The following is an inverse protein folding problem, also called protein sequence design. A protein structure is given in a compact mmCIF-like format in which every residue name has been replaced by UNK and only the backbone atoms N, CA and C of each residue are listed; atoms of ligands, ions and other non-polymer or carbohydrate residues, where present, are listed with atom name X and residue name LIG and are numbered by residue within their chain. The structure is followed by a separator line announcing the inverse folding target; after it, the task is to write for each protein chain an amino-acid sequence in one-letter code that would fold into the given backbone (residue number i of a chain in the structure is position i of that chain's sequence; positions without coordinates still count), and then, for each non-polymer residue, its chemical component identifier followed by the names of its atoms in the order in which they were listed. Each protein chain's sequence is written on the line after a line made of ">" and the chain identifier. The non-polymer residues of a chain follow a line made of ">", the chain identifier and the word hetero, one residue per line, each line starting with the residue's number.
data_IF_182279552359
#
_entry.id   IF_182279552359
#
_cell.length_a   1.000
_cell.length_b   1.000
_cell.length_c   1.000
_cell.angle_alpha   90.00
_cell.angle_beta   90.00
_cell.angle_gamma   90.00
#
_symmetry.space_group_name_H-M   'P 1'
#
loop_
_entity.id
_entity.type
_entity.pdbx_description
1 polymer ?
#
# COMPACT_ATOMS: atom_id res chain seq x y z
N UNK A 1 -33.05 -7.72 -49.95
CA UNK A 1 -33.43 -7.30 -48.28
C UNK A 1 -33.29 -8.61 -47.44
N UNK A 2 -31.65 -9.40 -47.13
CA UNK A 2 -32.26 -10.49 -46.46
C UNK A 2 -30.72 -10.36 -45.44
N UNK A 3 -30.91 -10.07 -44.13
CA UNK A 3 -30.39 -9.36 -43.11
C UNK A 3 -29.71 -10.73 -42.49
N UNK A 4 -28.09 -10.90 -42.68
CA UNK A 4 -27.59 -11.85 -42.16
C UNK A 4 -27.29 -11.59 -40.40
N UNK A 5 -27.91 -12.09 -39.69
CA UNK A 5 -26.94 -11.93 -38.40
C UNK A 5 -25.75 -13.50 -38.50
N UNK A 6 -25.01 -12.65 -37.97
CA UNK A 6 -23.89 -13.00 -37.66
C UNK A 6 -24.14 -13.41 -35.79
N UNK A 7 -24.35 -14.28 -34.88
CA UNK A 7 -23.84 -14.41 -33.74
C UNK A 7 -22.66 -15.34 -33.61
N UNK A 8 -21.67 -14.22 -33.09
CA UNK A 8 -20.56 -14.57 -32.46
C UNK A 8 -20.98 -15.68 -31.12
N UNK A 9 -20.81 -16.72 -31.50
CA UNK A 9 -20.58 -17.47 -30.08
C UNK A 9 -19.09 -17.61 -29.45
N UNK A 10 -19.10 -17.34 -28.75
CA UNK A 10 -17.98 -16.77 -27.97
C UNK A 10 -17.55 -18.12 -26.92
N UNK A 11 -16.48 -19.51 -27.59
CA UNK A 11 -16.44 -20.22 -26.91
C UNK A 11 -15.88 -20.03 -25.73
N UNK A 12 -16.39 -19.54 -24.22
CA UNK A 12 -15.63 -19.90 -23.32
C UNK A 12 -14.67 -21.41 -22.90
N UNK A 13 -13.64 -21.08 -23.39
CA UNK A 13 -12.47 -22.03 -22.95
C UNK A 13 -12.07 -22.16 -21.32
N UNK A 14 -12.97 -23.05 -20.50
CA UNK A 14 -12.48 -23.19 -19.21
C UNK A 14 -11.30 -23.88 -19.46
N UNK A 15 -9.81 -22.90 -19.55
CA UNK A 15 -8.38 -23.34 -19.45
C UNK A 15 -8.20 -22.75 -17.94
N UNK A 16 -8.29 -24.02 -17.03
CA UNK A 16 -7.50 -23.85 -15.81
C UNK A 16 -6.20 -23.35 -16.30
N UNK A 17 -6.10 -21.62 -15.56
CA UNK A 17 -4.52 -21.03 -15.48
C UNK A 17 -4.27 -21.22 -14.43
N UNK A 18 -3.08 -22.63 -14.01
CA UNK A 18 -1.68 -22.01 -12.95
C UNK A 18 -1.18 -21.55 -13.51
N UNK A 19 -1.68 -20.12 -13.21
CA UNK A 19 -0.62 -19.40 -12.95
C UNK A 19 0.77 -19.71 -12.57
N UNK A 20 2.29 -19.71 -13.16
CA UNK A 20 3.11 -19.62 -12.89
C UNK A 20 3.92 -18.36 -12.13
N UNK A 21 3.72 -18.24 -10.95
CA UNK A 21 4.14 -17.57 -9.82
C UNK A 21 5.48 -16.76 -10.20
N UNK A 22 5.92 -16.34 -11.28
CA UNK A 22 7.28 -15.94 -11.61
C UNK A 22 7.49 -14.64 -12.15
N UNK A 23 6.24 -14.03 -12.64
CA UNK A 23 6.56 -12.67 -13.83
C UNK A 23 6.68 -11.71 -13.05
N UNK A 24 7.67 -10.63 -12.75
CA UNK A 24 7.99 -9.12 -12.09
C UNK A 24 6.73 -8.69 -12.75
N UNK A 25 5.92 -8.58 -11.80
CA UNK A 25 4.76 -7.93 -11.72
C UNK A 25 4.69 -6.58 -11.58
N UNK A 26 3.88 -4.96 -12.07
CA UNK A 26 4.12 -4.18 -11.68
C UNK A 26 3.99 -3.45 -10.35
N UNK A 27 4.88 -3.42 -9.24
CA UNK A 27 4.98 -2.80 -8.07
C UNK A 27 3.81 -2.11 -7.61
N UNK A 28 3.23 -2.59 -6.33
CA UNK A 28 1.87 -2.02 -6.13
C UNK A 28 1.83 -0.43 -6.33
N UNK A 29 3.20 0.62 -5.64
CA UNK A 29 2.98 1.81 -5.65
C UNK A 29 3.16 2.53 -6.93
N UNK A 30 3.08 1.65 -7.97
CA UNK A 30 2.73 1.84 -9.66
C UNK A 30 1.37 2.19 -9.80
N UNK A 31 0.87 1.42 -9.29
CA UNK A 31 -0.87 0.66 -9.31
C UNK A 31 -1.69 2.05 -8.81
N UNK A 32 -0.90 2.26 -7.39
CA UNK A 32 -1.12 3.23 -6.23
C UNK A 32 -1.12 4.57 -6.97
N UNK A 33 0.20 4.84 -7.20
CA UNK A 33 0.16 5.98 -8.22
C UNK A 33 -0.63 6.52 -9.32
N UNK A 34 -1.23 5.42 -9.99
CA UNK A 34 -1.71 5.45 -11.24
C UNK A 34 -3.68 5.73 -10.70
N UNK A 35 -3.94 5.34 -10.03
CA UNK A 35 -5.56 5.38 -9.08
C UNK A 35 -5.18 6.91 -8.82
N UNK A 36 -4.35 7.26 -8.07
CA UNK A 36 -4.16 8.70 -7.55
C UNK A 36 -3.88 9.54 -8.83
N UNK A 37 -2.87 9.37 -9.91
CA UNK A 37 -3.32 10.50 -10.87
C UNK A 37 -4.97 10.39 -12.18
N UNK A 38 -5.01 9.85 -11.59
CA UNK A 38 -6.51 9.44 -12.30
C UNK A 38 -7.41 10.29 -11.60
N UNK A 39 -7.31 10.31 -10.58
CA UNK A 39 -7.81 10.74 -9.21
C UNK A 39 -7.46 12.55 -9.00
N UNK A 40 -6.64 12.69 -9.94
CA UNK A 40 -6.34 14.19 -9.57
C UNK A 40 -5.61 14.43 -7.90
N UNK A 41 -4.96 13.30 -7.49
CA UNK A 41 -4.30 13.62 -6.56
C UNK A 41 -2.78 13.74 -6.40
N UNK A 42 -2.25 13.02 -7.81
CA UNK A 42 -0.81 13.35 -7.65
C UNK A 42 -0.87 13.91 -9.59
N UNK A 43 0.21 14.54 -9.24
CA UNK A 43 0.38 15.31 -10.32
C UNK A 43 1.02 14.63 -11.88
N UNK A 44 1.01 15.42 -13.36
CA UNK A 44 1.24 14.35 -14.15
C UNK A 44 2.98 13.74 -14.30
N UNK A 45 3.74 15.25 -13.50
CA UNK A 45 5.12 14.74 -13.51
C UNK A 45 5.18 13.67 -12.38
N UNK A 46 4.63 13.16 -11.02
CA UNK A 46 4.68 12.31 -10.55
C UNK A 46 4.27 10.93 -10.89
N UNK A 47 2.84 10.78 -11.54
CA UNK A 47 2.86 10.14 -12.31
C UNK A 47 3.80 9.38 -13.50
N UNK A 48 4.28 10.42 -14.19
CA UNK A 48 5.19 9.79 -15.13
C UNK A 48 6.78 9.50 -14.70
N UNK A 49 7.26 9.47 -13.12
CA UNK A 49 8.26 8.87 -12.98
C UNK A 49 8.28 7.59 -12.28
N UNK A 50 6.55 6.92 -12.11
CA UNK A 50 6.58 5.70 -12.37
C UNK A 50 6.60 4.96 -13.88
N UNK A 51 6.24 5.50 -14.53
CA UNK A 51 6.48 5.16 -15.85
C UNK A 51 8.06 5.26 -16.50
N UNK A 52 8.84 6.50 -15.70
CA UNK A 52 10.20 6.29 -16.20
C UNK A 52 10.60 4.71 -15.46
N UNK A 53 10.63 4.65 -13.91
CA UNK A 53 10.64 3.23 -13.17
C UNK A 53 10.14 2.23 -14.41
N UNK A 54 8.70 2.30 -14.79
CA UNK A 54 8.29 1.14 -15.74
C UNK A 54 9.96 0.48 -17.16
N UNK A 55 10.33 1.96 -17.59
CA UNK A 55 10.70 1.68 -18.39
C UNK A 55 12.29 1.52 -18.37
N UNK A 56 12.82 1.86 -16.90
CA UNK A 56 14.30 1.50 -16.03
C UNK A 56 13.88 -0.18 -15.53
N UNK A 57 12.90 -0.81 -15.42
CA UNK A 57 12.94 -1.82 -14.96
C UNK A 57 12.75 -3.03 -16.07
N UNK A 58 12.26 -2.54 -17.41
CA UNK A 58 12.34 -3.50 -18.75
C UNK A 58 10.71 -3.89 -19.07
N UNK A 59 10.28 -3.29 -18.44
CA UNK A 59 8.67 -3.80 -18.16
C UNK A 59 8.63 -3.09 -19.64
N UNK A 60 8.77 -1.96 -20.04
CA UNK A 60 8.27 -1.08 -21.44
C UNK A 60 9.46 -0.63 -21.91
N UNK A 61 9.18 -1.24 -23.09
CA UNK A 61 10.35 -0.77 -24.44
C UNK A 61 10.03 0.47 -24.91
N UNK A 62 11.41 1.24 -24.91
CA UNK A 62 11.12 2.58 -25.39
C UNK A 62 12.08 2.95 -26.44
N UNK A 63 12.07 2.88 -28.23
CA UNK A 63 13.18 3.01 -29.28
C UNK A 63 13.97 4.47 -29.44
N UNK A 64 13.38 5.74 -29.08
CA UNK A 64 13.61 7.08 -28.46
C UNK A 64 13.08 8.23 -27.77
N UNK A 65 12.86 8.97 -27.42
CA UNK A 65 12.35 10.07 -26.76
C UNK A 65 12.93 11.59 -27.31
N UNK A 66 12.17 12.42 -27.26
CA UNK A 66 12.11 13.95 -26.71
C UNK A 66 10.83 14.78 -27.48
N UNK A 67 9.46 15.26 -26.77
CA UNK A 67 8.81 16.32 -27.06
C UNK A 67 8.11 16.90 -25.83
N UNK A 68 7.63 18.12 -25.59
CA UNK A 68 7.12 18.96 -24.64
C UNK A 68 5.42 18.40 -24.24
N UNK A 69 4.80 17.15 -24.10
CA UNK A 69 3.79 17.12 -24.49
C UNK A 69 3.08 16.50 -23.14
N UNK A 70 1.77 17.05 -22.65
CA UNK A 70 0.87 16.80 -21.13
C UNK A 70 0.61 15.32 -21.68
N UNK A 71 -0.10 14.56 -20.48
CA UNK A 71 -0.52 13.50 -20.91
C UNK A 71 -2.21 13.49 -21.45
N UNK A 72 -2.43 12.69 -22.21
CA UNK A 72 -3.54 12.84 -23.24
C UNK A 72 -4.63 12.31 -22.09
N UNK A 73 -5.46 13.46 -21.32
CA UNK A 73 -6.59 13.20 -20.39
C UNK A 73 -7.57 12.06 -20.88
N UNK A 74 -7.39 11.76 -21.95
CA UNK A 74 -8.31 10.46 -21.75
C UNK A 74 -7.14 9.01 -21.06
N UNK A 75 -6.38 9.07 -21.10
CA UNK A 75 -5.45 7.73 -20.83
C UNK A 75 -5.42 7.50 -19.32
N UNK A 76 -6.00 8.57 -18.66
CA UNK A 76 -6.65 9.05 -16.96
C UNK A 76 -7.84 7.70 -17.15
N UNK A 77 -8.82 7.56 -17.55
CA UNK A 77 -9.69 6.60 -17.69
C UNK A 77 -8.82 5.21 -17.92
N UNK A 78 -8.01 4.88 -19.18
CA UNK A 78 -6.90 3.52 -18.92
C UNK A 78 -6.66 3.21 -17.48
N UNK A 79 -6.24 4.45 -16.68
CA UNK A 79 -5.20 4.07 -15.62
C UNK A 79 -6.59 3.69 -14.26
N UNK A 80 -7.56 4.63 -14.68
CA UNK A 80 -8.59 4.32 -13.45
C UNK A 80 -9.14 2.94 -13.56
N UNK A 81 -8.99 2.25 -15.28
CA UNK A 81 -9.78 1.00 -15.27
C UNK A 81 -9.00 -0.29 -14.88
N UNK A 82 -7.34 -0.04 -15.08
CA UNK A 82 -6.37 -0.46 -14.52
C UNK A 82 -6.78 -0.80 -12.69
N UNK A 83 -6.66 0.45 -12.28
CA UNK A 83 -7.02 0.15 -10.86
C UNK A 83 -8.28 0.22 -10.24
N UNK A 84 -9.34 -0.47 -11.07
CA UNK A 84 -10.44 -0.85 -10.83
C UNK A 84 -10.40 -2.66 -11.30
N UNK A 85 -9.68 -2.81 -11.79
CA UNK A 85 -9.45 -3.94 -12.33
C UNK A 85 -10.64 -4.51 -13.49
N UNK A 86 -10.77 -3.74 -14.54
CA UNK A 86 -11.31 -3.50 -15.60
C UNK A 86 -11.07 -4.20 -16.44
N UNK A 87 -9.41 -3.46 -16.84
CA UNK A 87 -8.52 -4.58 -17.95
C UNK A 87 -7.26 -4.85 -16.92
N UNK A 88 -6.83 -5.73 -17.61
CA UNK A 88 -5.32 -6.03 -17.27
C UNK A 88 -4.14 -5.48 -17.13
N UNK A 89 -2.86 -6.25 -16.39
CA UNK A 89 -2.19 -5.57 -16.48
C UNK A 89 -1.20 -5.18 -17.95
N UNK A 90 -1.61 -6.33 -18.67
CA UNK A 90 -0.73 -6.20 -19.77
C UNK A 90 -1.67 -5.35 -20.91
N UNK A 91 -2.74 -5.29 -20.44
CA UNK A 91 -3.70 -3.94 -21.45
C UNK A 91 -2.91 -3.02 -20.89
N UNK A 92 -3.11 -2.18 -19.98
CA UNK A 92 -2.40 -1.11 -19.46
C UNK A 92 -1.28 -0.82 -19.76
N UNK A 93 -0.04 -2.00 -19.48
CA UNK A 93 0.89 -1.62 -20.11
C UNK A 93 1.19 -1.27 -21.40
N UNK A 94 0.66 -2.07 -22.49
CA UNK A 94 0.42 -1.97 -24.29
C UNK A 94 0.04 -0.60 -24.16
N UNK A 95 -0.55 -0.24 -23.33
CA UNK A 95 -1.76 1.34 -23.54
C UNK A 95 -0.62 2.43 -23.56
N UNK A 96 0.12 1.97 -22.42
CA UNK A 96 1.71 3.00 -22.33
C UNK A 96 2.75 3.20 -23.10
N UNK A 97 2.70 1.75 -23.58
CA UNK A 97 4.04 1.60 -25.10
C UNK A 97 3.16 2.53 -25.81
N UNK A 98 2.05 2.18 -26.37
CA UNK A 98 1.87 2.90 -27.61
C UNK A 98 1.43 4.33 -27.15
N UNK A 99 1.23 5.02 -26.19
CA UNK A 99 1.46 6.65 -26.26
C UNK A 99 2.97 6.68 -25.53
N UNK A 100 4.36 5.66 -25.72
CA UNK A 100 5.29 5.93 -25.55
C UNK A 100 6.02 6.18 -27.11
N UNK A 101 5.55 4.96 -27.99
CA UNK A 101 5.77 4.95 -29.28
C UNK A 101 4.85 5.75 -30.12
N UNK A 102 3.96 6.76 -29.96
CA UNK A 102 2.94 7.78 -30.51
C UNK A 102 3.42 8.95 -30.35
N UNK A 103 4.28 9.24 -29.19
CA UNK A 103 4.95 10.47 -28.72
C UNK A 103 3.91 11.28 -27.45
N UNK A 104 3.01 10.54 -27.43
CA UNK A 104 2.10 11.27 -26.91
C UNK A 104 2.46 11.19 -25.49
N UNK A 105 3.16 10.32 -24.79
CA UNK A 105 3.17 10.69 -23.69
C UNK A 105 4.80 11.00 -23.79
N UNK A 106 4.91 12.33 -22.01
CA UNK A 106 6.65 11.94 -22.47
C UNK A 106 6.87 11.91 -21.04
N UNK A 107 8.31 11.61 -21.08
CA UNK A 107 8.87 10.94 -19.92
C UNK A 107 10.03 11.64 -20.02
N UNK A 108 10.22 12.93 -19.58
CA UNK A 108 11.76 13.30 -19.05
C UNK A 108 12.50 12.02 -18.42
N UNK A 109 13.58 12.13 -19.62
CA UNK A 109 14.45 11.32 -18.61
C UNK A 109 15.37 12.01 -17.83
N UNK A 110 14.53 12.74 -16.35
CA UNK A 110 14.77 13.28 -15.21
C UNK A 110 15.86 12.05 -14.27
N UNK A 111 15.40 10.64 -14.73
CA UNK A 111 15.93 9.92 -13.90
C UNK A 111 16.92 9.65 -14.60
N UNK A 112 18.02 9.45 -13.15
CA UNK A 112 19.60 8.91 -13.19
C UNK A 112 19.33 7.61 -13.50
N UNK A 113 19.68 7.09 -14.66
CA UNK A 113 20.23 5.44 -14.27
C UNK A 113 20.84 4.99 -13.35
N UNK A 114 21.89 5.46 -12.39
CA UNK A 114 22.33 5.57 -11.51
C UNK A 114 21.13 5.00 -9.76
N UNK A 115 20.50 6.28 -10.22
CA UNK A 115 19.00 6.14 -8.45
C UNK A 115 18.42 4.90 -8.38
N UNK A 116 18.10 4.36 -9.43
CA UNK A 116 17.32 2.81 -9.80
C UNK A 116 17.90 1.88 -9.79
N UNK A 117 19.27 1.90 -9.13
CA UNK A 117 20.19 0.53 -9.77
C UNK A 117 19.93 0.20 -8.23
N UNK A 118 19.39 -1.32 -8.34
CA UNK A 118 19.20 -2.27 -7.16
C UNK A 118 20.00 -2.47 -6.41
N UNK A 119 20.97 -2.35 -5.56
CA UNK A 119 21.32 -2.99 -4.08
C UNK A 119 20.83 -3.71 -3.37
N UNK A 120 21.26 -5.61 -3.24
CA UNK A 120 20.76 -6.62 -2.88
C UNK A 120 21.20 -6.50 -0.98
N UNK A 121 20.86 -6.50 -0.09
CA UNK A 121 21.52 -6.73 1.29
C UNK A 121 21.41 -7.59 2.09
N UNK A 122 20.41 -8.01 2.23
CA UNK A 122 19.92 -9.37 2.39
C UNK A 122 20.44 -10.43 2.68
N UNK A 123 21.10 -11.83 3.53
CA UNK A 123 21.32 -13.01 3.68
C UNK A 123 20.58 -13.98 2.97
N UNK A 124 20.49 -14.92 3.41
CA UNK A 124 19.72 -15.93 3.60
C UNK A 124 18.44 -15.50 3.77
N UNK A 125 17.44 -15.32 3.39
CA UNK A 125 16.17 -14.71 3.42
C UNK A 125 15.37 -16.22 2.63
N UNK A 126 14.19 -17.28 3.11
CA UNK A 126 13.80 -18.00 2.84
C UNK A 126 12.87 -17.39 1.62
N UNK A 127 12.03 -16.28 1.80
CA UNK A 127 11.00 -15.76 0.95
C UNK A 127 11.07 -15.25 -0.30
N UNK A 128 12.08 -13.73 0.15
CA UNK A 128 12.61 -13.09 -0.47
C UNK A 128 13.70 -12.36 -0.51
N UNK A 129 13.99 -11.80 -1.71
CA UNK A 129 15.06 -11.07 -2.31
C UNK A 129 15.08 -9.97 -1.73
N UNK A 130 15.70 -9.21 -0.99
CA UNK A 130 15.58 -7.98 -0.13
C UNK A 130 16.35 -6.88 -0.87
N UNK A 131 16.38 -5.53 -1.55
CA UNK A 131 17.10 -5.03 -1.99
C UNK A 131 16.44 -3.53 -1.71
N UNK A 132 17.28 -2.43 -2.29
CA UNK A 132 16.85 -1.23 -2.49
C UNK A 132 17.49 -0.28 -3.26
N UNK A 133 17.27 0.67 -4.18
CA UNK A 133 17.70 1.52 -5.07
C UNK A 133 18.85 2.24 -4.35
N UNK A 134 19.27 2.85 -5.46
CA UNK A 134 20.76 3.25 -5.09
C UNK A 134 20.32 4.48 -4.27
N UNK A 135 19.44 6.04 -4.67
CA UNK A 135 18.91 6.69 -4.27
C UNK A 135 17.91 6.54 -2.79
N UNK A 136 17.78 5.23 -2.72
CA UNK A 136 17.23 4.80 -1.26
C UNK A 136 17.86 4.62 0.29
N UNK A 137 19.27 5.42 -0.54
CA UNK A 137 20.21 5.30 0.66
C UNK A 137 20.63 6.60 1.42
N UNK A 138 20.57 6.65 2.27
CA UNK A 138 21.29 7.59 3.58
C UNK A 138 22.92 7.24 3.90
N UNK A 139 23.49 8.31 4.31
CA UNK A 139 24.86 7.54 4.97
C UNK A 139 25.00 8.03 6.53
N UNK A 140 25.02 7.21 7.59
CA UNK A 140 25.03 7.07 8.69
C UNK A 140 26.35 6.81 8.99
N UNK A 141 27.43 7.49 9.62
CA UNK A 141 29.19 7.04 10.07
C UNK A 141 29.63 6.10 8.73
N UNK A 142 29.34 6.94 7.70
CA UNK A 142 30.09 6.44 6.39
C UNK A 142 29.09 4.98 5.58
N UNK A 143 28.09 4.37 7.03
CA UNK A 143 27.58 3.00 6.01
C UNK A 143 26.21 3.59 5.80
N UNK A 144 26.23 2.83 4.43
CA UNK A 144 24.94 3.16 3.38
C UNK A 144 23.70 2.44 4.57
N UNK A 145 22.77 3.37 4.94
CA UNK A 145 21.40 2.75 5.18
C UNK A 145 20.21 2.86 4.41
N UNK A 146 19.41 1.12 4.25
CA UNK A 146 18.86 1.83 2.85
C UNK A 146 17.36 2.25 3.93
N UNK A 147 17.06 3.83 3.65
CA UNK A 147 15.48 4.73 4.13
C UNK A 147 14.17 3.76 3.36
N UNK A 148 14.35 2.65 2.04
CA UNK A 148 13.20 2.09 1.63
C UNK A 148 13.46 0.90 1.19
N UNK A 149 13.19 -0.52 2.29
CA UNK A 149 13.90 -1.74 1.16
C UNK A 149 12.36 -2.29 0.33
N UNK A 150 12.72 -2.92 -0.65
CA UNK A 150 12.27 -3.60 -1.34
C UNK A 150 12.25 -5.26 -1.71
N UNK A 151 11.06 -5.97 -1.97
CA UNK A 151 11.23 -6.88 -1.99
C UNK A 151 10.88 -8.00 -3.17
N UNK A 152 11.55 -8.76 -3.74
CA UNK A 152 11.12 -10.07 -4.56
C UNK A 152 11.14 -10.87 -4.16
N UNK A 153 9.49 -12.05 -4.70
CA UNK A 153 9.59 -13.09 -3.91
C UNK A 153 9.76 -14.00 -5.08
N UNK A 154 10.46 -15.13 -4.11
CA UNK A 154 11.61 -16.07 -4.71
C UNK A 154 10.62 -16.92 -5.13
N UNK A 155 11.46 -17.96 -6.56
CA UNK A 155 10.18 -18.88 -7.70
C UNK A 155 10.36 -20.49 -6.87
N UNK A 156 11.70 -20.80 -6.08
CA UNK A 156 11.51 -21.91 -5.30
C UNK A 156 10.81 -21.87 -4.20
N UNK A 157 10.94 -21.38 -3.38
CA UNK A 157 10.07 -21.67 -1.90
C UNK A 157 8.71 -22.55 -1.79
N UNK A 158 9.11 -23.70 -1.26
CA UNK A 158 8.45 -24.66 -0.41
C UNK A 158 6.89 -24.68 -0.11
N UNK A 159 5.87 -25.25 -0.41
CA UNK A 159 5.13 -24.80 0.43
C UNK A 159 4.08 -23.17 0.08
N UNK A 160 4.27 -22.02 -0.40
CA UNK A 160 4.38 -21.27 -1.02
C UNK A 160 3.03 -20.68 -0.94
N UNK A 161 1.70 -21.85 -1.61
CA UNK A 161 0.49 -21.91 -1.30
C UNK A 161 -0.08 -21.53 -0.01
N UNK A 162 0.73 -22.01 1.11
CA UNK A 162 -0.01 -21.71 2.67
C UNK A 162 -0.05 -20.45 3.14
N UNK A 163 0.96 -19.51 2.65
CA UNK A 163 1.06 -18.01 2.46
C UNK A 163 0.62 -16.97 1.38
N UNK A 164 0.22 -17.68 0.11
CA UNK A 164 -0.35 -16.65 -1.18
C UNK A 164 -1.80 -16.73 -0.97
N UNK A 165 -2.31 -15.31 -0.96
CA UNK A 165 -3.81 -15.13 -1.00
C UNK A 165 -4.38 -16.01 -2.46
N UNK A 166 -5.57 -16.27 -1.77
CA UNK A 166 -6.16 -17.36 -2.68
C UNK A 166 -7.61 -16.55 -2.46
N UNK A 167 -7.74 -15.91 -3.82
CA UNK A 167 -9.19 -15.23 -3.90
C UNK A 167 -10.75 -16.23 -4.14
N UNK A 168 -10.43 -17.68 -4.29
CA UNK A 168 -11.52 -18.60 -4.16
C UNK A 168 -11.89 -18.98 -2.90
N UNK A 169 -11.16 -18.56 -1.82
CA UNK A 169 -11.10 -18.85 -0.13
C UNK A 169 -11.12 -17.41 0.34
N UNK A 170 -10.46 -16.54 -0.07
CA UNK A 170 -10.40 -15.36 1.22
C UNK A 170 -11.00 -14.42 0.14
N UNK A 171 -11.71 -13.40 0.59
CA UNK A 171 -12.19 -12.10 0.15
C UNK A 171 -11.75 -11.30 1.08
N UNK A 172 -10.94 -10.36 1.16
CA UNK A 172 -10.04 -9.30 2.48
C UNK A 172 -9.42 -8.39 1.17
N UNK A 173 -9.59 -7.54 2.32
CA UNK A 173 -8.63 -6.35 1.70
C UNK A 173 -7.37 -5.94 3.07
N UNK A 174 -6.62 -5.51 2.38
CA UNK A 174 -5.56 -4.70 3.48
C UNK A 174 -5.38 -3.66 3.63
N UNK A 175 -5.94 -2.59 4.61
CA UNK A 175 -5.82 -1.19 4.61
C UNK A 175 -4.56 -0.19 4.91
N UNK A 176 -4.24 0.19 3.82
CA UNK A 176 -2.93 1.28 3.92
C UNK A 176 -3.52 2.41 4.70
N UNK A 177 -2.32 2.80 5.69
CA UNK A 177 -2.09 3.99 6.22
C UNK A 177 -1.29 4.73 5.82
N UNK A 178 -1.98 5.67 4.52
CA UNK A 178 -1.73 6.62 4.49
C UNK A 178 -2.04 8.61 5.50
N UNK A 179 -2.68 8.10 6.04
CA UNK A 179 -2.88 9.39 7.09
C UNK A 179 -2.07 9.18 8.31
N UNK A 180 -1.93 8.00 8.39
CA UNK A 180 -0.41 8.21 9.99
C UNK A 180 0.77 7.91 9.09
N UNK A 181 1.20 7.64 7.80
CA UNK A 181 2.24 8.33 6.87
C UNK A 181 2.51 9.44 6.68
N UNK A 182 1.39 10.28 6.31
CA UNK A 182 1.37 11.62 6.42
C UNK A 182 1.48 12.45 7.27
N UNK A 183 1.06 11.87 8.65
CA UNK A 183 1.50 12.05 9.91
C UNK A 183 2.36 12.52 10.41
N UNK A 184 3.33 11.30 10.53
CA UNK A 184 4.48 11.50 10.62
C UNK A 184 5.54 12.03 9.36
N UNK A 185 5.32 12.08 8.64
CA UNK A 185 6.23 12.87 7.56
C UNK A 185 6.77 14.76 8.42
N UNK A 186 7.86 15.00 7.86
CA UNK A 186 8.47 16.16 8.83
C UNK A 186 8.30 17.22 7.96
N UNK A 187 7.97 18.70 8.30
CA UNK A 187 7.18 18.86 9.49
C UNK A 187 5.62 18.09 10.07
N UNK A 188 5.01 17.60 11.05
CA UNK A 188 4.14 16.47 11.11
C UNK A 188 3.55 16.22 12.79
N UNK A 189 2.92 15.56 12.87
CA UNK A 189 2.39 15.97 14.33
C UNK A 189 3.45 15.35 15.24
N UNK A 190 4.42 14.84 15.05
CA UNK A 190 5.81 14.36 16.26
C UNK A 190 6.62 15.36 16.18
N UNK A 191 6.52 16.56 15.07
CA UNK A 191 7.55 17.66 15.46
C UNK A 191 6.88 18.66 16.26
N UNK A 192 5.31 18.44 16.68
CA UNK A 192 4.46 18.85 17.55
C UNK A 192 5.25 18.40 19.24
N UNK A 193 4.92 16.68 18.87
CA UNK A 193 5.05 15.72 20.56
C UNK A 193 6.81 16.00 20.79
N UNK A 194 7.60 16.37 19.90
CA UNK A 194 9.35 16.61 19.49
C UNK A 194 9.22 18.28 20.94
N UNK A 195 7.83 18.78 20.48
CA UNK A 195 8.31 20.34 21.38
C UNK A 195 9.19 20.89 20.24
N UNK A 196 9.39 20.67 19.01
CA UNK A 196 9.79 21.36 17.44
C UNK A 196 9.16 22.17 17.22
N UNK A 197 7.50 22.62 17.24
CA UNK A 197 6.86 22.99 16.54
C UNK A 197 5.60 23.61 17.41
N UNK A 198 5.03 24.65 16.95
CA UNK A 198 3.58 24.55 17.70
C UNK A 198 2.35 23.94 17.18
N UNK A 199 1.20 24.08 17.38
CA UNK A 199 -0.16 23.76 16.95
C UNK A 199 -0.32 23.52 15.59
N UNK A 200 0.52 24.63 15.36
CA UNK A 200 0.29 24.55 13.52
C UNK A 200 0.89 22.92 12.56
N UNK A 201 1.74 22.24 13.39
CA UNK A 201 2.38 21.05 12.66
C UNK A 201 1.24 19.87 13.21
N UNK A 202 0.24 20.41 13.78
CA UNK A 202 -0.64 19.24 14.10
C UNK A 202 -2.04 19.19 13.01
N UNK A 203 -1.52 20.17 11.65
CA UNK A 203 -2.18 20.43 10.57
C UNK A 203 -1.10 19.86 9.88
N UNK A 204 -1.01 18.93 8.93
CA UNK A 204 -0.07 18.71 7.20
C UNK A 204 -0.81 18.08 6.53
N UNK A 205 -0.21 17.72 5.46
CA UNK A 205 -0.86 17.51 4.07
C UNK A 205 -1.03 16.17 4.19
N UNK A 206 -1.75 15.74 3.52
CA UNK A 206 -1.90 14.18 2.55
C UNK A 206 -0.75 13.83 1.91
N UNK A 207 0.19 13.09 2.24
CA UNK A 207 0.97 12.42 1.15
C UNK A 207 0.89 10.94 0.13
N UNK A 208 0.57 11.20 -0.50
CA UNK A 208 0.17 10.06 -1.70
C UNK A 208 1.28 9.85 -1.65
N UNK A 209 2.70 10.44 -2.91
CA UNK A 209 3.50 9.85 -3.75
C UNK A 209 4.99 9.40 -2.83
N UNK A 210 4.82 9.72 -1.41
CA UNK A 210 5.75 9.22 -0.64
C UNK A 210 5.62 7.89 -0.09
N UNK A 211 6.96 7.32 0.14
CA UNK A 211 7.20 6.12 0.77
C UNK A 211 6.16 6.09 2.21
N UNK A 212 5.81 4.66 2.30
CA UNK A 212 5.02 4.84 3.66
C UNK A 212 5.95 4.93 5.14
N UNK A 213 7.21 4.46 5.26
CA UNK A 213 8.39 4.17 5.92
C UNK A 213 7.85 3.20 6.67
N UNK A 214 8.66 3.53 8.59
CA UNK A 214 8.45 2.22 9.38
C UNK A 214 7.27 2.82 10.02
N UNK A 215 6.39 3.40 10.01
CA UNK A 215 5.59 4.42 10.59
C UNK A 215 4.54 3.83 9.90
N UNK A 216 4.97 3.82 8.46
CA UNK A 216 3.43 3.78 7.91
C UNK A 216 3.20 1.91 6.96
N UNK A 217 3.92 1.17 8.09
CA UNK A 217 3.54 -0.30 7.62
C UNK A 217 4.08 -0.86 5.99
N UNK A 218 5.53 -0.15 5.86
CA UNK A 218 5.94 -0.08 4.43
C UNK A 218 6.51 -1.48 4.19
N UNK A 219 7.07 -2.16 5.26
CA UNK A 219 7.45 -3.66 4.64
C UNK A 219 5.90 -4.91 4.81
N UNK A 220 5.04 -4.61 6.05
CA UNK A 220 3.83 -5.27 5.60
C UNK A 220 2.87 -5.01 4.58
N UNK A 221 2.79 -3.49 3.76
CA UNK A 221 2.30 -3.15 2.61
C UNK A 221 2.89 -4.03 1.55
N UNK A 222 3.98 -4.11 1.47
CA UNK A 222 4.81 -4.42 0.35
C UNK A 222 4.53 -6.04 0.14
N UNK A 223 4.92 -6.78 1.33
CA UNK A 223 4.76 -8.23 1.51
C UNK A 223 3.52 -8.87 1.18
N UNK A 224 2.43 -8.12 1.91
CA UNK A 224 0.96 -8.59 1.54
C UNK A 224 0.62 -8.01 0.46
N UNK A 225 1.06 -7.26 -0.32
CA UNK A 225 1.07 -7.21 -2.01
C UNK A 225 1.60 -8.37 -2.69
N UNK A 226 2.41 -8.55 -2.56
CA UNK A 226 3.54 -9.78 -3.07
C UNK A 226 2.81 -11.12 -3.02
N UNK A 227 2.23 -11.52 -1.98
CA UNK A 227 1.64 -12.82 -1.57
C UNK A 227 0.43 -12.77 -2.05
N UNK A 228 -0.25 -11.34 -2.80
CA UNK A 228 -1.43 -11.14 -3.78
C UNK A 228 -2.75 -10.60 -2.78
N UNK A 229 -2.24 -9.88 -1.74
CA UNK A 229 -3.35 -9.81 -0.78
C UNK A 229 -4.10 -7.80 -1.57
N UNK A 230 -5.44 -7.90 -2.00
CA UNK A 230 -5.80 -6.76 -2.35
C UNK A 230 -5.71 -5.58 -1.36
N UNK A 231 -4.70 -4.57 -1.95
CA UNK A 231 -4.81 -2.96 -1.34
C UNK A 231 -5.81 -2.01 -1.65
N UNK A 232 -6.51 -1.36 -0.22
CA UNK A 232 -6.98 -0.37 -0.56
C UNK A 232 -6.83 0.70 0.50
N UNK A 233 -6.34 2.32 0.40
CA UNK A 233 -5.98 3.35 1.30
C UNK A 233 -7.13 3.81 2.22
N UNK A 234 -6.74 3.90 3.57
CA UNK A 234 -7.32 4.61 4.75
C UNK A 234 -8.56 5.60 3.78
N UNK A 235 -7.98 6.41 3.22
CA UNK A 235 -8.73 7.08 2.55
C UNK A 235 -10.09 6.87 1.66
N UNK A 236 -9.61 6.27 0.98
CA UNK A 236 -11.30 5.70 0.14
C UNK A 236 -12.45 5.25 1.65
N UNK A 237 -11.70 4.60 2.75
CA UNK A 237 -12.79 4.20 3.66
C UNK A 237 -13.46 5.53 4.08
N UNK A 238 -13.07 6.24 4.56
CA UNK A 238 -13.26 7.96 5.02
C UNK A 238 -14.47 8.33 4.25
N UNK A 239 -14.29 8.25 2.56
CA UNK A 239 -14.96 8.95 1.44
C UNK A 239 -16.36 7.71 1.55
N UNK A 240 -15.84 6.69 1.60
CA UNK A 240 -17.06 5.57 1.45
C UNK A 240 -17.09 4.54 2.73
N UNK A 241 -17.92 4.86 3.59
CA UNK A 241 -17.66 4.21 5.09
C UNK A 241 -18.39 2.82 4.96
N UNK A 242 -18.94 2.55 3.61
CA UNK A 242 -19.79 1.24 3.37
C UNK A 242 -18.53 0.30 2.68
N UNK A 243 -17.53 0.89 2.22
CA UNK A 243 -17.18 0.14 1.37
C UNK A 243 -16.26 -0.89 2.16
N UNK A 244 -15.53 -1.42 3.38
CA UNK A 244 -15.26 -2.44 4.05
C UNK A 244 -16.64 -3.68 3.90
N UNK A 245 -18.10 -3.46 4.01
CA UNK A 245 -19.19 -4.44 3.39
C UNK A 245 -19.07 -5.15 2.53
N UNK A 246 -18.05 -4.98 1.48
CA UNK A 246 -17.65 -5.89 0.59
C UNK A 246 -16.65 -6.66 0.51
N UNK A 247 -16.34 -6.77 1.88
CA UNK A 247 -15.07 -7.85 2.19
C UNK A 247 -15.52 -8.94 3.26
N UNK A 248 -15.07 -9.96 3.24
CA UNK A 248 -15.39 -10.92 4.62
C UNK A 248 -14.38 -10.82 5.60
N UNK A 249 -13.34 -9.92 5.10
CA UNK A 249 -12.17 -9.88 6.32
C UNK A 249 -11.50 -8.50 6.14
N UNK A 250 -11.02 -7.65 7.31
CA UNK A 250 -10.46 -6.78 6.95
C UNK A 250 -8.69 -6.91 7.56
N UNK A 251 -7.86 -6.65 7.33
CA UNK A 251 -6.36 -6.87 7.72
C UNK A 251 -6.14 -5.07 7.96
N UNK A 252 -6.03 -4.63 9.18
CA UNK A 252 -5.55 -3.09 9.63
C UNK A 252 -4.15 -3.42 9.84
N UNK A 253 -3.74 -2.48 9.00
CA UNK A 253 -2.12 -2.00 9.63
C UNK A 253 -1.81 -0.77 10.40
N UNK A 254 -0.84 -0.38 10.57
CA UNK A 254 -0.66 0.95 11.87
C UNK A 254 -1.42 2.01 11.51
N UNK A 255 -2.56 2.16 11.25
CA UNK A 255 -3.71 2.94 10.93
C UNK A 255 -3.95 3.87 12.44
N UNK A 256 -2.98 4.08 12.93
CA UNK A 256 -2.86 4.90 14.24
C UNK A 256 -3.65 6.47 14.32
N UNK A 257 -3.68 7.25 13.21
CA UNK A 257 -4.13 8.19 12.90
C UNK A 257 -5.32 8.11 11.78
N UNK A 258 -6.66 8.09 12.47
CA UNK A 258 -8.26 7.84 11.52
C UNK A 258 -9.07 8.74 11.75
N UNK A 259 -10.12 8.84 11.01
CA UNK A 259 -10.85 9.46 10.88
C UNK A 259 -12.24 9.14 11.81
N UNK A 260 -13.12 9.81 12.42
CA UNK A 260 -14.71 9.02 13.22
C UNK A 260 -15.18 8.56 11.88
N UNK A 261 -15.42 8.32 11.04
CA UNK A 261 -15.77 7.44 9.71
C UNK A 261 -15.27 5.78 9.74
N UNK A 262 -13.92 6.36 9.62
CA UNK A 262 -13.17 5.04 9.72
C UNK A 262 -13.30 4.32 10.78
N UNK A 263 -12.73 4.75 12.01
CA UNK A 263 -13.10 4.44 13.07
C UNK A 263 -14.49 3.06 13.51
N UNK A 264 -15.51 4.13 12.80
CA UNK A 264 -16.70 3.38 12.87
C UNK A 264 -16.61 2.38 11.70
N UNK A 265 -16.34 2.56 10.31
CA UNK A 265 -16.35 1.44 9.63
C UNK A 265 -15.60 -0.35 10.11
N UNK A 266 -14.24 0.39 10.80
CA UNK A 266 -13.24 -0.61 10.70
C UNK A 266 -14.10 -1.51 12.22
N UNK A 267 -14.87 -0.64 13.21
CA UNK A 267 -14.80 -1.15 14.42
C UNK A 267 -16.35 -1.73 14.62
N UNK A 268 -16.83 -1.63 13.45
CA UNK A 268 -18.21 -2.49 13.30
C UNK A 268 -18.19 -3.70 12.32
N UNK A 269 -16.99 -3.58 11.04
CA UNK A 269 -16.77 -4.50 10.68
C UNK A 269 -16.64 -6.02 11.23
N UNK A 270 -17.46 -7.00 10.88
CA UNK A 270 -17.62 -8.33 11.52
C UNK A 270 -16.56 -8.90 12.29
N UNK A 271 -15.06 -8.96 11.31
CA UNK A 271 -14.32 -9.65 11.12
C UNK A 271 -12.73 -9.17 10.88
N UNK A 272 -12.16 -8.40 11.54
CA UNK A 272 -10.96 -7.45 11.27
C UNK A 272 -9.54 -7.99 12.10
N UNK A 273 -8.40 -8.18 11.23
CA UNK A 273 -7.44 -8.59 11.72
C UNK A 273 -6.29 -7.31 12.18
N UNK A 274 -6.12 -6.80 13.44
CA UNK A 274 -5.54 -5.78 13.64
C UNK A 274 -3.99 -6.13 14.04
N UNK A 275 -3.27 -5.96 12.74
CA UNK A 275 -2.01 -6.83 12.38
C UNK A 275 -0.98 -6.11 13.21
N UNK A 276 -1.38 -4.52 13.94
CA UNK A 276 0.19 -4.01 13.93
C UNK A 276 -1.09 -3.08 15.32
N UNK A 277 -0.26 -2.83 16.77
CA UNK A 277 -0.62 -2.76 17.91
C UNK A 277 -0.60 -0.94 17.56
N UNK A 278 -1.42 -0.42 18.28
CA UNK A 278 -1.48 0.90 18.30
C UNK A 278 -2.60 1.54 17.04
N UNK A 279 -2.86 0.70 16.02
CA UNK A 279 -4.06 1.29 15.52
C UNK A 279 -5.63 2.07 16.09
N UNK A 280 -5.92 2.96 15.53
CA UNK A 280 -7.23 3.26 16.00
C UNK A 280 -6.85 4.46 17.64
N UNK A 281 -5.72 5.13 17.23
CA UNK A 281 -5.10 5.71 18.17
C UNK A 281 -5.48 7.22 18.55
N UNK A 282 -5.86 7.84 17.38
CA UNK A 282 -5.77 9.39 17.23
C UNK A 282 -6.98 9.43 16.00
N UNK A 283 -7.91 10.13 16.90
CA UNK A 283 -8.77 10.99 15.62
C UNK A 283 -8.48 12.19 14.78
N UNK A 284 -8.41 12.48 13.39
CA UNK A 284 -8.66 13.11 12.73
C UNK A 284 -9.40 13.86 12.24
N UNK A 285 -9.15 14.97 11.75
CA UNK A 285 -10.03 15.33 10.44
C UNK A 285 -9.66 15.53 9.03
N UNK A 286 -10.16 14.94 8.00
CA UNK A 286 -9.62 15.09 6.54
C UNK A 286 -10.32 16.00 5.69
N UNK A 287 -9.42 17.29 5.72
CA UNK A 287 -10.15 18.31 4.24
C UNK A 287 -9.68 17.53 2.78
N UNK A 288 -10.14 17.52 1.79
CA UNK A 288 -9.66 17.19 0.74
C UNK A 288 -9.37 17.65 -0.25
N UNK A 289 -10.96 18.91 -0.33
CA UNK A 289 -10.01 20.24 -1.22
C UNK A 289 -8.91 20.85 -0.69
N UNK A 290 -8.29 21.31 0.55
CA UNK A 290 -7.24 21.55 0.66
C UNK A 290 -6.18 20.33 1.04
N UNK A 291 -6.62 19.41 0.56
CA UNK A 291 -5.36 18.42 0.93
C UNK A 291 -4.50 17.85 2.02
N UNK A 292 -4.71 18.51 3.46
CA UNK A 292 -4.64 18.29 4.64
C UNK A 292 -5.60 17.35 5.85
N UNK A 293 -5.06 16.82 6.62
CA UNK A 293 -5.17 16.30 7.73
C UNK A 293 -4.96 17.01 9.24
N UNK A 294 -5.59 16.73 10.04
CA UNK A 294 -5.80 17.75 11.16
C UNK A 294 -6.36 17.16 12.64
N UNK A 295 -4.67 16.97 13.43
CA UNK A 295 -5.52 15.74 14.81
C UNK A 295 -6.49 16.92 15.07
N UNK A 296 -7.68 16.18 15.93
CA UNK A 296 -8.99 15.92 16.53
C UNK A 296 -8.58 15.92 18.10
N UNK A 297 -8.13 14.66 18.21
CA UNK A 297 -8.24 14.03 19.74
C UNK A 297 -7.11 12.70 19.93
N UNK A 298 -6.49 12.47 21.08
CA UNK A 298 -5.28 11.53 20.97
C UNK A 298 -4.02 12.12 21.89
N UNK A 299 -2.81 11.05 22.18
CA UNK A 299 -1.51 11.45 22.18
C UNK A 299 -1.53 12.76 23.60
N UNK A 300 -1.98 12.95 24.27
CA UNK A 300 -2.18 13.88 25.30
C UNK A 300 -3.20 15.17 24.98
N UNK A 301 -3.69 15.27 23.92
CA UNK A 301 -4.50 16.10 23.13
C UNK A 301 -5.76 16.31 22.51
N UNK A 302 -6.72 17.33 22.81
CA UNK A 302 -6.02 18.63 23.40
C UNK A 302 -5.88 18.76 25.08
N UNK A 303 -6.40 18.02 25.10
CA UNK A 303 -5.87 17.31 27.41
C UNK A 303 -5.07 16.19 27.37
N UNK A 304 -4.40 16.39 28.22
CA UNK A 304 -2.69 15.61 28.86
C UNK A 304 -3.46 14.49 29.17
N UNK A 305 -4.89 14.29 29.48
CA UNK A 305 -5.37 12.74 29.95
C UNK A 305 -5.77 12.27 29.05
N UNK A 306 -6.20 12.71 27.59
CA UNK A 306 -6.55 11.87 26.55
C UNK A 306 -5.54 10.93 26.15
N UNK A 307 -5.29 9.88 26.44
CA UNK A 307 -4.33 8.88 25.38
C UNK A 307 -5.24 8.19 24.45
N UNK A 308 -5.56 7.83 24.06
CA UNK A 308 -6.69 7.37 23.04
C UNK A 308 -7.32 7.92 22.58
N UNK A 309 -7.46 8.76 21.14
CA UNK A 309 -8.48 9.45 20.82
C UNK A 309 -9.74 9.23 20.62
N UNK A 310 -10.24 7.76 21.17
CA UNK A 310 -11.82 7.13 20.32
C UNK A 310 -12.20 6.61 22.05
N UNK A 311 -11.31 6.57 23.53
CA UNK A 311 -11.81 5.89 24.27
C UNK A 311 -11.91 4.20 23.77
N UNK A 312 -11.01 3.93 23.03
CA UNK A 312 -11.36 2.40 22.52
C UNK A 312 -11.30 1.45 23.05
N UNK A 313 -12.03 0.93 24.05
CA UNK A 313 -11.86 0.08 25.13
C UNK A 313 -10.84 -1.51 24.50
N UNK A 314 -10.83 -1.53 23.39
CA UNK A 314 -9.62 -2.68 22.97
C UNK A 314 -8.58 -2.51 22.64
N UNK A 315 -8.23 -0.85 23.00
CA UNK A 315 -6.84 -0.35 22.45
C UNK A 315 -5.83 -1.26 22.96
N UNK A 316 -5.05 -1.60 21.89
CA UNK A 316 -3.42 -2.35 22.23
C UNK A 316 -2.43 -1.68 22.09
N UNK A 317 -2.34 -0.92 22.66
CA UNK A 317 -1.28 -0.20 21.95
C UNK A 317 -0.16 -0.38 23.25
N UNK A 318 -0.14 -0.48 24.27
CA UNK A 318 0.86 -0.75 25.41
C UNK A 318 0.16 -2.03 25.83
N UNK A 319 1.37 -2.93 26.45
CA UNK A 319 2.85 -2.34 26.27
C UNK A 319 3.35 -2.40 24.37
N UNK A 320 2.30 -3.40 23.63
CA UNK A 320 2.38 -3.87 22.62
C UNK A 320 3.30 -2.90 21.29
N UNK A 321 3.45 -1.96 21.14
CA UNK A 321 4.12 -1.07 20.39
C UNK A 321 5.84 -0.73 20.39
N UNK A 322 6.30 -1.22 21.17
CA UNK A 322 7.67 -1.17 21.70
C UNK A 322 7.98 -2.39 21.67
N UNK A 323 7.28 -3.99 21.41
CA UNK A 323 7.95 -4.86 21.03
C UNK A 323 8.01 -4.97 20.13
N UNK A 324 9.07 -4.50 19.21
CA UNK A 324 9.70 -4.79 17.73
C UNK A 324 10.65 -6.27 17.39
N UNK A 325 11.06 -6.58 18.23
CA UNK A 325 11.42 -7.88 18.42
C UNK A 325 10.20 -9.24 18.06
N UNK A 326 9.36 -8.96 18.46
CA UNK A 326 8.23 -10.10 18.48
C UNK A 326 8.24 -11.79 18.44
N UNK A 327 9.20 -12.15 19.56
CA UNK A 327 9.22 -13.21 19.70
C UNK A 327 8.78 -14.20 20.00
N UNK A 328 7.89 -13.31 20.88
CA UNK A 328 6.49 -14.13 21.29
C UNK A 328 5.02 -14.00 20.74
N UNK A 329 4.81 -13.62 19.29
CA UNK A 329 3.91 -13.18 18.85
C UNK A 329 2.49 -13.92 18.85
N UNK A 330 1.45 -13.38 18.81
CA UNK A 330 0.51 -13.94 19.21
C UNK A 330 -0.72 -13.56 18.76
N UNK A 331 -1.85 -13.75 18.39
CA UNK A 331 -3.05 -13.34 18.04
C UNK A 331 -3.89 -13.40 18.72
N UNK A 332 -4.66 -12.64 19.63
CA UNK A 332 -5.72 -13.10 20.62
C UNK A 332 -7.28 -12.24 19.99
N UNK A 333 -8.04 -12.72 20.53
CA UNK A 333 -9.53 -12.42 19.90
C UNK A 333 -10.08 -11.56 20.45
N UNK A 334 -10.41 -10.22 19.97
CA UNK A 334 -11.78 -9.67 20.36
C UNK A 334 -12.88 -9.75 19.72
N UNK A 335 -13.78 -9.14 20.54
CA UNK A 335 -15.55 -9.26 19.48
C UNK A 335 -15.75 -9.11 18.22
N UNK A 336 -15.20 -8.32 17.52
CA UNK A 336 -14.84 -8.18 15.80
C UNK A 336 -13.14 -8.88 15.32
N UNK A 337 -12.79 -9.50 15.60
CA UNK A 337 -12.19 -9.79 15.19
C UNK A 337 -10.31 -10.58 15.96
N UNK A 338 -9.15 -10.28 15.95
CA UNK A 338 -8.25 -10.49 16.42
C UNK A 338 -6.95 -9.59 16.06
N UNK A 339 -6.13 -9.40 16.94
CA UNK A 339 -4.89 -8.50 17.95
C UNK A 339 -4.02 -9.35 17.68
N UNK A 340 -3.00 -8.70 16.94
CA UNK A 340 -1.09 -8.86 17.08
C UNK A 340 -1.00 -8.22 18.47
N UNK A 341 -0.20 -9.20 19.63
CA UNK A 341 0.65 -8.77 20.74
C UNK A 341 2.05 -8.15 20.28
N UNK A 342 2.18 -7.70 19.39
CA UNK A 342 3.70 -7.14 19.03
C UNK A 342 4.33 -6.22 17.59
N UNK A 343 5.09 -5.40 17.57
CA UNK A 343 4.82 -4.34 16.15
C UNK A 343 6.03 -5.03 15.20
N UNK A 344 5.13 -5.78 14.20
CA UNK A 344 5.66 -6.81 13.10
C UNK A 344 6.44 -6.37 12.12
N UNK A 345 7.19 -4.96 11.98
CA UNK A 345 7.94 -4.67 10.76
C UNK A 345 8.62 -5.43 10.47
N UNK A 346 9.64 -5.89 10.97
CA UNK A 346 10.90 -6.67 10.99
C UNK A 346 9.98 -8.27 11.09
N UNK A 347 9.18 -8.81 12.08
CA UNK A 347 9.11 -10.16 11.70
C UNK A 347 8.39 -10.81 10.22
N UNK A 348 7.19 -9.81 9.81
CA UNK A 348 6.38 -10.16 8.73
C UNK A 348 7.49 -10.76 7.49
N UNK A 349 8.61 -10.02 7.43
CA UNK A 349 9.92 -10.24 6.30
C UNK A 349 10.36 -12.04 6.21
N UNK A 350 10.18 -12.59 7.55
CA UNK A 350 11.20 -13.58 7.79
C UNK A 350 10.28 -14.78 8.73
N UNK A 351 9.13 -14.52 9.03
CA UNK A 351 8.21 -15.44 9.79
C UNK A 351 6.97 -16.10 8.67
N UNK A 352 7.61 -17.44 8.27
CA UNK A 352 6.61 -18.49 7.72
C UNK A 352 4.99 -19.09 8.32
N UNK A 353 5.42 -18.99 9.76
CA UNK A 353 3.97 -19.74 10.40
C UNK A 353 3.23 -17.98 10.78
N UNK A 354 3.77 -16.47 10.82
CA UNK A 354 3.33 -15.87 10.85
C UNK A 354 2.56 -15.11 9.89
N UNK A 355 2.87 -15.42 8.33
CA UNK A 355 2.26 -15.31 7.23
C UNK A 355 1.27 -16.28 6.53
N UNK A 356 1.59 -17.37 7.40
CA UNK A 356 0.59 -18.71 7.36
C UNK A 356 -1.05 -18.51 8.05
N UNK A 357 -0.56 -17.57 9.53
CA UNK A 357 -1.59 -17.37 10.09
C UNK A 357 -2.14 -16.03 9.97
N UNK A 358 -1.66 -15.18 9.19
CA UNK A 358 -2.61 -13.99 8.36
C UNK A 358 -3.47 -14.59 7.53
N UNK A 359 -3.26 -15.70 6.84
CA UNK A 359 -3.85 -16.32 5.35
C UNK A 359 -5.11 -16.94 6.39
N UNK A 360 -4.42 -17.70 7.24
CA UNK A 360 -5.67 -18.81 8.06
C UNK A 360 -6.54 -17.66 8.33
N UNK A 361 -6.74 -16.69 9.32
CA UNK A 361 -7.37 -15.82 10.06
C UNK A 361 -7.98 -14.75 8.75
N UNK A 362 -8.22 -15.02 7.39
CA UNK A 362 -8.79 -13.63 6.54
C UNK A 362 -9.64 -15.14 5.72
N UNK A 363 -9.46 -16.44 5.69
CA UNK A 363 -10.34 -17.35 5.25
C UNK A 363 -11.84 -16.82 5.46
N UNK A 364 -12.20 -17.32 4.20
CA UNK A 364 -14.06 -17.42 4.89
C UNK A 364 -14.53 -18.24 5.54
N UNK A 365 -15.08 -17.81 6.50
CA UNK A 365 -15.81 -18.86 7.27
C UNK A 365 -17.26 -19.34 6.68
#
# INVERSE_FOLDING_TARGET
>A
MKILLLFFTMLFCLGCALTTHAEESVPFWIKNNAMWWSADKISDGEFAHGVDWLIFDGLLNVSSSVSENEIPFWFKNTADYWTHNLISETEFLNALEYLLEENLLTVKRSVSLPDYQKHQFSGNNEFFTIYAYEKDFYFENNNPIPKDIQFLLKSDIEHIEDILYDSRKQNSAVVMPIFTSSAYWEPGFYTFYRNECSAECLTTKIEYSKFLGYSGSSNAVKILSLLGYPLIADIDIDKDPNLLDTFDSVILLHNEYVTQKEFESITNHPNVLYLYPNALYAEIEANYDENIITLIRGHSYPEKHIDNGFDWEFDNTRPYEFDTECLDWNFYSIPNGHMLNCFPENLIIDDFEFLKEIKNLTLKK
#
